data_IF_939971518903
#
_entry.id   IF_939971518903
#
_cell.length_a   1.000
_cell.length_b   1.000
_cell.length_c   1.000
_cell.angle_alpha   90.00
_cell.angle_beta   90.00
_cell.angle_gamma   90.00
#
_symmetry.space_group_name_H-M   'P 1'
#
loop_
_entity.id
_entity.type
_entity.pdbx_description
1 polymer ?
#
# COMPACT_ATOMS: atom_id res chain seq x y z
N UNK A 1 10.81 25.09 -17.76
CA UNK A 1 10.72 24.39 -19.06
C UNK A 1 9.41 22.84 -18.75
N UNK A 2 8.49 22.80 -19.39
CA UNK A 2 7.02 22.25 -18.92
C UNK A 2 6.93 20.74 -19.57
N UNK A 3 6.88 19.59 -18.81
CA UNK A 3 7.02 18.31 -19.30
C UNK A 3 5.62 18.12 -20.08
N UNK A 4 5.65 17.46 -21.62
CA UNK A 4 5.23 17.47 -22.43
C UNK A 4 4.56 15.98 -21.93
N UNK A 5 2.67 15.52 -22.75
CA UNK A 5 2.32 14.35 -22.16
C UNK A 5 2.49 13.16 -22.72
N UNK A 6 3.33 13.12 -23.53
CA UNK A 6 4.30 12.15 -23.77
C UNK A 6 5.80 11.51 -23.33
N UNK A 7 6.08 12.90 -22.58
CA UNK A 7 7.71 13.12 -22.53
C UNK A 7 7.67 11.75 -21.18
N UNK A 8 9.24 10.90 -20.77
CA UNK A 8 9.27 10.06 -20.12
C UNK A 8 9.40 10.61 -18.61
N UNK A 9 9.83 11.71 -18.62
CA UNK A 9 10.20 12.56 -17.62
C UNK A 9 8.69 12.51 -16.75
N UNK A 10 7.67 13.25 -17.02
CA UNK A 10 6.27 12.98 -17.28
C UNK A 10 5.90 11.57 -16.70
N UNK A 11 6.30 10.35 -17.23
CA UNK A 11 5.98 9.37 -16.53
C UNK A 11 6.67 8.78 -15.16
N UNK A 12 7.77 9.17 -15.35
CA UNK A 12 8.94 9.01 -14.07
C UNK A 12 8.40 9.66 -13.13
N UNK A 13 8.14 11.62 -13.21
CA UNK A 13 7.58 11.77 -12.02
C UNK A 13 6.04 11.39 -11.35
N UNK A 14 5.59 10.75 -12.36
CA UNK A 14 3.94 10.29 -11.49
C UNK A 14 4.36 9.09 -11.03
N UNK A 15 4.87 8.36 -11.75
CA UNK A 15 5.38 6.86 -11.22
C UNK A 15 6.36 7.29 -9.75
N UNK A 16 7.19 8.07 -9.55
CA UNK A 16 8.02 8.33 -8.27
C UNK A 16 6.76 8.55 -7.16
N UNK A 17 5.61 9.95 -7.62
CA UNK A 17 4.63 10.17 -6.59
C UNK A 17 3.59 8.87 -6.12
N UNK A 18 3.29 7.95 -6.80
CA UNK A 18 2.78 7.05 -6.60
C UNK A 18 3.72 6.00 -5.77
N UNK A 19 5.31 5.94 -6.09
CA UNK A 19 6.04 5.49 -5.44
C UNK A 19 6.45 5.45 -3.94
N UNK A 20 6.01 6.82 -3.85
CA UNK A 20 5.88 7.29 -2.20
C UNK A 20 5.24 6.66 -0.75
N UNK A 21 4.32 6.14 -1.67
CA UNK A 21 3.58 4.73 -0.96
C UNK A 21 4.47 4.15 0.17
N UNK A 22 5.52 3.28 -1.10
CA UNK A 22 5.79 1.95 -0.53
C UNK A 22 7.07 2.33 0.07
N UNK A 23 7.78 3.62 -0.52
CA UNK A 23 9.08 4.47 -0.10
C UNK A 23 8.66 4.57 1.21
N UNK A 24 7.77 4.98 1.97
CA UNK A 24 7.32 6.12 3.27
C UNK A 24 7.38 4.91 4.22
N UNK A 25 6.39 3.23 3.38
CA UNK A 25 6.39 2.27 4.51
C UNK A 25 7.74 1.74 4.98
N UNK A 26 8.44 1.22 3.31
CA UNK A 26 9.20 -0.10 3.40
C UNK A 26 10.26 0.24 4.11
N UNK A 27 10.85 1.55 3.79
CA UNK A 27 11.82 1.78 4.19
C UNK A 27 11.91 2.26 5.74
N UNK A 28 10.78 2.52 6.57
CA UNK A 28 10.42 3.22 7.71
C UNK A 28 10.37 1.92 8.44
N UNK A 29 9.89 0.64 8.25
CA UNK A 29 10.09 -0.51 8.87
C UNK A 29 11.12 -0.97 9.22
N UNK A 30 12.30 -1.50 8.93
CA UNK A 30 13.63 -1.89 9.43
C UNK A 30 13.48 -0.95 10.54
N UNK A 31 13.39 0.29 10.68
CA UNK A 31 13.66 1.27 11.93
C UNK A 31 12.78 1.17 13.33
N UNK A 32 11.63 0.16 13.14
CA UNK A 32 10.69 0.17 14.08
C UNK A 32 11.21 -0.20 15.35
N UNK A 33 11.86 -1.73 15.21
CA UNK A 33 13.11 -1.88 16.35
C UNK A 33 13.62 -0.49 16.72
N UNK A 34 14.57 -0.33 16.14
CA UNK A 34 15.47 0.66 16.62
C UNK A 34 14.76 1.67 17.75
N UNK A 35 13.24 2.61 16.81
CA UNK A 35 12.61 3.11 17.55
C UNK A 35 12.30 2.45 19.17
N UNK A 36 11.92 1.08 19.13
CA UNK A 36 11.48 1.15 20.05
C UNK A 36 12.50 1.31 21.27
N UNK A 37 13.51 0.86 21.09
CA UNK A 37 14.65 1.08 21.89
C UNK A 37 15.38 2.68 21.82
N UNK A 38 15.13 2.92 21.16
CA UNK A 38 15.49 4.64 21.40
C UNK A 38 14.75 5.17 22.32
N UNK A 39 13.83 5.20 22.46
CA UNK A 39 12.33 5.76 23.18
C UNK A 39 12.29 4.55 24.74
N UNK A 40 12.35 3.31 24.65
CA UNK A 40 12.14 2.50 25.80
C UNK A 40 10.49 2.13 25.69
N UNK A 41 10.09 2.30 24.37
CA UNK A 41 8.68 1.99 24.07
C UNK A 41 8.09 0.41 23.92
N UNK A 42 6.83 0.07 23.87
CA UNK A 42 6.40 -1.28 23.82
C UNK A 42 5.99 -0.94 22.05
N UNK A 43 6.55 -2.26 21.94
CA UNK A 43 6.18 -2.80 20.35
C UNK A 43 4.78 -1.92 19.89
N UNK A 44 3.93 -2.24 20.54
CA UNK A 44 2.54 -1.67 19.98
C UNK A 44 2.41 0.01 19.76
N UNK A 45 3.21 0.44 20.53
CA UNK A 45 3.16 2.08 20.53
C UNK A 45 3.83 2.13 19.48
N UNK A 46 5.00 1.88 19.19
CA UNK A 46 6.01 1.58 18.04
C UNK A 46 5.04 1.81 16.64
N UNK A 47 4.45 0.50 16.45
CA UNK A 47 3.79 -0.05 15.71
C UNK A 47 2.46 1.17 15.39
N UNK A 48 1.93 1.52 16.54
CA UNK A 48 1.00 2.66 15.80
C UNK A 48 1.38 3.67 15.21
N UNK A 49 2.33 3.89 15.37
CA UNK A 49 3.18 5.00 14.29
C UNK A 49 2.73 4.47 12.60
N UNK A 50 2.56 3.24 12.20
CA UNK A 50 2.40 2.74 10.82
C UNK A 50 0.63 2.94 10.97
N UNK A 51 0.21 2.50 12.24
CA UNK A 51 -1.15 2.37 12.14
C UNK A 51 -1.48 3.91 11.44
N UNK A 52 -1.13 4.62 12.44
CA UNK A 52 -1.49 6.34 12.19
C UNK A 52 -1.37 6.85 11.18
N UNK A 53 -0.27 6.50 10.21
CA UNK A 53 0.46 6.65 8.57
C UNK A 53 -0.93 5.93 7.42
N UNK A 54 -1.30 5.23 8.03
CA UNK A 54 -2.42 4.31 7.24
C UNK A 54 -3.65 5.13 7.24
N UNK A 55 -4.17 5.18 8.41
CA UNK A 55 -5.70 5.86 8.82
C UNK A 55 -5.24 7.65 7.76
N UNK A 56 -3.93 8.29 8.09
CA UNK A 56 -3.86 9.37 6.85
C UNK A 56 -3.92 9.10 5.37
N UNK A 57 -3.71 8.37 5.15
CA UNK A 57 -3.66 7.53 3.50
C UNK A 57 -4.90 7.48 3.55
N UNK A 58 -5.68 6.88 3.91
CA UNK A 58 -7.14 6.72 4.31
C UNK A 58 -8.17 7.76 4.13
N UNK A 59 -7.49 8.74 4.72
CA UNK A 59 -8.16 9.98 4.77
C UNK A 59 -8.15 10.51 3.84
N UNK A 60 -6.84 10.89 3.50
CA UNK A 60 -6.06 11.57 1.88
C UNK A 60 -6.48 11.03 0.58
N UNK A 61 -6.93 9.53 0.53
CA UNK A 61 -7.56 8.83 -0.56
C UNK A 61 -8.89 9.51 -0.72
N UNK A 62 -9.75 9.74 0.14
CA UNK A 62 -11.00 10.34 -0.04
C UNK A 62 -11.31 12.11 -0.30
N UNK A 63 -10.29 12.50 0.52
CA UNK A 63 -10.48 13.97 0.60
C UNK A 63 -9.61 14.38 -0.85
N UNK A 64 -8.14 14.11 -1.35
CA UNK A 64 -7.54 14.74 -2.45
C UNK A 64 -8.31 14.41 -3.86
N UNK A 65 -9.15 13.34 -4.35
CA UNK A 65 -9.93 13.30 -5.44
C UNK A 65 -10.09 15.11 -5.62
N UNK A 66 -11.82 14.83 -4.54
CA UNK A 66 -12.76 16.36 -4.99
C UNK A 66 -11.81 17.63 -4.41
N UNK A 67 -10.88 17.54 -4.02
CA UNK A 67 -9.93 18.57 -3.87
C UNK A 67 -8.90 19.78 -4.79
N UNK A 68 -8.59 18.32 -5.65
CA UNK A 68 -7.95 18.59 -6.96
C UNK A 68 -9.08 18.75 -8.00
N UNK A 69 -10.26 17.99 -7.69
CA UNK A 69 -11.23 18.98 -8.62
C UNK A 69 -11.90 20.14 -8.57
N UNK A 70 -11.71 20.80 -7.18
CA UNK A 70 -11.84 21.68 -7.31
C UNK A 70 -10.82 23.05 -7.02
N UNK A 71 -9.55 22.55 -6.97
CA UNK A 71 -8.09 23.68 -6.50
C UNK A 71 -7.57 23.65 -8.10
N UNK A 72 -7.74 22.59 -8.58
CA UNK A 72 -6.55 22.21 -9.03
C UNK A 72 -5.73 21.21 -9.33
N UNK A 73 -5.37 20.43 -10.24
CA UNK A 73 -4.42 19.09 -10.07
C UNK A 73 -2.96 19.41 -9.46
N UNK A 74 -2.65 20.23 -9.93
CA UNK A 74 -1.30 21.10 -9.53
C UNK A 74 -1.20 21.36 -8.13
N UNK A 75 -2.00 22.62 -7.63
CA UNK A 75 -2.40 23.13 -6.39
C UNK A 75 -2.36 22.17 -5.51
N UNK A 76 -3.44 21.27 -5.79
CA UNK A 76 -3.68 20.00 -4.53
C UNK A 76 -2.42 19.25 -4.23
N UNK A 77 -1.69 18.91 -5.01
CA UNK A 77 -0.56 17.82 -5.39
C UNK A 77 0.58 18.78 -4.54
N UNK A 78 0.88 19.93 -4.59
CA UNK A 78 1.43 20.71 -3.85
C UNK A 78 1.36 20.70 -2.40
N UNK A 79 -0.25 21.26 -2.09
CA UNK A 79 -0.04 21.01 -0.92
C UNK A 79 -0.21 19.65 -0.32
N UNK A 80 -0.01 18.64 -0.65
CA UNK A 80 -0.23 17.41 0.02
C UNK A 80 1.42 16.93 0.35
N UNK A 81 2.19 17.60 -0.74
CA UNK A 81 4.00 17.28 -0.63
C UNK A 81 4.34 18.10 -0.02
N UNK A 82 3.73 19.42 0.22
CA UNK A 82 4.25 20.45 1.49
C UNK A 82 3.73 19.84 3.03
N UNK A 83 2.67 18.89 2.91
CA UNK A 83 2.35 18.13 4.11
C UNK A 83 3.18 17.22 4.24
N UNK A 84 3.41 16.28 3.61
CA UNK A 84 4.40 14.98 3.63
C UNK A 84 5.46 15.73 3.90
N UNK A 85 6.08 16.22 3.36
CA UNK A 85 7.26 17.12 3.57
C UNK A 85 7.60 18.00 5.14
N UNK A 86 6.73 18.40 5.30
CA UNK A 86 6.84 19.57 6.76
C UNK A 86 6.72 18.25 7.80
N UNK A 87 5.99 16.94 7.63
CA UNK A 87 5.83 15.97 8.30
C UNK A 87 6.94 14.87 8.94
N UNK A 88 7.95 14.97 7.87
CA UNK A 88 9.14 14.30 7.53
C UNK A 88 10.28 15.03 8.09
N UNK A 89 9.88 16.13 7.89
CA UNK A 89 10.66 17.36 8.64
C UNK A 89 10.87 17.62 10.24
N UNK A 90 9.15 17.12 10.33
CA UNK A 90 8.92 17.43 12.00
C UNK A 90 9.17 15.65 12.81
N UNK A 91 8.91 14.89 11.89
CA UNK A 91 9.72 13.56 12.37
C UNK A 91 11.12 13.23 12.48
N UNK A 92 11.69 13.42 11.74
CA UNK A 92 12.93 13.69 12.16
C UNK A 92 13.57 15.03 13.27
N UNK A 93 12.96 16.27 13.94
CA UNK A 93 12.99 16.58 15.00
C UNK A 93 12.39 15.66 15.88
N UNK A 94 11.71 14.46 15.96
CA UNK A 94 10.58 13.97 17.14
C UNK A 94 11.47 13.59 18.10
N UNK A 95 11.02 14.03 19.62
CA UNK A 95 11.58 13.87 21.59
C UNK A 95 10.94 12.39 21.18
N UNK A 96 9.83 12.05 20.90
CA UNK A 96 8.85 10.58 21.10
C UNK A 96 7.94 10.14 20.18
N UNK A 97 7.58 8.89 21.08
CA UNK A 97 6.85 8.08 19.73
C UNK A 97 5.62 8.71 19.69
N UNK A 98 4.69 9.34 20.39
CA UNK A 98 3.70 10.61 20.42
C UNK A 98 3.61 11.69 19.24
N UNK A 99 4.84 11.98 19.40
CA UNK A 99 5.10 13.20 18.24
C UNK A 99 5.29 12.42 17.06
N UNK A 100 5.77 11.69 16.63
CA UNK A 100 6.60 10.43 15.27
C UNK A 100 4.79 10.06 14.82
N UNK A 101 4.03 9.24 15.87
CA UNK A 101 2.52 8.93 15.70
C UNK A 101 1.71 10.24 15.17
N UNK A 102 1.75 11.08 15.84
CA UNK A 102 1.08 12.59 15.24
C UNK A 102 1.28 13.20 13.84
N UNK A 103 2.67 13.19 13.73
CA UNK A 103 3.75 13.57 12.78
C UNK A 103 3.12 12.34 11.09
N UNK A 104 3.21 11.06 11.30
CA UNK A 104 3.05 10.21 10.68
C UNK A 104 1.37 10.11 9.94
N UNK A 105 0.35 10.58 10.89
CA UNK A 105 -1.21 10.95 10.38
C UNK A 105 -0.92 11.63 9.20
N UNK A 106 0.05 13.02 9.67
CA UNK A 106 -0.27 13.97 8.83
C UNK A 106 0.52 13.76 7.41
N UNK A 107 1.61 13.04 7.63
CA UNK A 107 2.32 11.93 6.38
C UNK A 107 1.57 11.52 5.72
N UNK A 108 0.92 10.66 5.98
CA UNK A 108 0.46 10.24 5.33
C UNK A 108 -1.03 10.82 4.11
N UNK A 109 -1.77 11.53 4.83
CA UNK A 109 -2.65 12.34 4.64
C UNK A 109 -1.57 13.03 3.26
N UNK A 110 -1.09 13.27 3.50
CA UNK A 110 0.27 14.41 2.28
C UNK A 110 0.10 13.18 1.49
N UNK A 111 0.68 12.25 1.51
CA UNK A 111 1.31 11.37 0.52
C UNK A 111 0.61 10.50 -0.17
N UNK A 112 -0.65 10.51 0.29
CA UNK A 112 -1.77 9.94 -0.36
C UNK A 112 -2.21 10.88 -1.41
N UNK A 113 -2.12 11.94 -1.47
CA UNK A 113 -2.08 13.27 -2.69
C UNK A 113 -1.53 12.35 -4.34
N UNK A 114 -0.04 12.01 -4.00
CA UNK A 114 0.76 11.53 -5.21
C UNK A 114 0.09 10.50 -5.99
N UNK A 115 -0.76 9.62 -5.90
CA UNK A 115 -1.16 8.12 -6.43
C UNK A 115 -2.54 9.00 -7.09
N UNK A 116 -3.11 9.48 -5.87
CA UNK A 116 -5.11 9.69 -6.40
C UNK A 116 -4.71 10.70 -7.64
N UNK A 117 -3.82 11.79 -7.13
CA UNK A 117 -3.63 12.91 -8.53
C UNK A 117 -3.05 12.56 -9.57
N UNK A 118 -1.78 11.92 -9.16
CA UNK A 118 -1.22 11.27 -10.71
C UNK A 118 -1.77 9.92 -11.65
N UNK A 119 -2.76 9.57 -11.48
CA UNK A 119 -3.57 8.88 -11.77
C UNK A 119 -5.06 9.83 -12.56
N UNK A 120 -5.14 10.68 -11.90
CA UNK A 120 -6.40 11.55 -12.75
C UNK A 120 -5.42 12.52 -13.87
N UNK A 121 -4.40 13.11 -13.59
CA UNK A 121 -3.41 13.85 -14.48
C UNK A 121 -2.99 12.67 -15.65
N UNK A 122 -2.72 11.85 -15.53
CA UNK A 122 -3.29 10.68 -16.26
C UNK A 122 -4.12 10.51 -17.43
N UNK A 123 -5.31 10.51 -16.69
CA UNK A 123 -6.45 10.44 -17.46
C UNK A 123 -7.06 12.02 -18.08
N UNK A 124 -6.61 12.87 -17.49
CA UNK A 124 -6.93 13.99 -18.33
C UNK A 124 -5.99 14.61 -19.29
N UNK A 125 -4.63 13.87 -19.45
CA UNK A 125 -3.58 14.03 -20.43
C UNK A 125 -3.92 13.08 -21.89
N UNK A 126 -4.74 12.15 -21.62
CA UNK A 126 -4.37 11.08 -22.38
C UNK A 126 -6.14 9.80 -22.35
N UNK A 127 -5.97 10.08 -23.73
CA UNK A 127 -6.49 9.07 -24.57
C UNK A 127 -7.11 7.38 -23.61
N UNK A 128 -8.03 6.81 -23.68
CA UNK A 128 -8.30 5.43 -23.23
C UNK A 128 -7.16 4.75 -22.92
N UNK A 129 -6.58 4.44 -24.18
CA UNK A 129 -5.45 3.45 -24.45
C UNK A 129 -3.90 3.88 -24.32
N UNK A 130 -3.92 5.37 -24.05
CA UNK A 130 -2.51 6.02 -23.82
C UNK A 130 -2.49 5.52 -22.62
N UNK A 131 -3.55 6.04 -21.62
CA UNK A 131 -3.39 6.17 -20.23
C UNK A 131 -3.66 4.89 -19.57
N UNK A 132 -3.49 3.65 -20.07
CA UNK A 132 -3.55 2.69 -20.08
C UNK A 132 -1.89 2.39 -19.90
N UNK A 133 -1.37 2.41 -21.30
CA UNK A 133 -0.18 2.66 -21.74
C UNK A 133 0.83 2.98 -20.29
N UNK A 134 0.82 4.24 -20.22
CA UNK A 134 1.30 5.21 -19.31
C UNK A 134 1.56 4.59 -17.55
N UNK A 135 -0.25 4.02 -17.78
CA UNK A 135 -0.19 3.48 -15.63
C UNK A 135 0.35 2.21 -15.58
N UNK A 136 0.80 1.86 -16.77
CA UNK A 136 1.82 0.61 -16.86
C UNK A 136 3.12 0.51 -16.53
N UNK A 137 3.49 1.80 -17.40
CA UNK A 137 4.95 2.33 -17.50
C UNK A 137 4.95 2.85 -15.50
N UNK A 138 4.38 3.58 -15.32
CA UNK A 138 4.22 3.27 -13.80
C UNK A 138 4.51 2.68 -12.79
N UNK A 139 3.84 1.70 -13.56
CA UNK A 139 4.15 0.77 -12.37
C UNK A 139 4.98 -0.54 -12.26
N UNK A 140 6.13 0.17 -13.25
CA UNK A 140 7.78 -0.42 -13.53
C UNK A 140 8.22 0.34 -12.15
N UNK A 141 7.96 1.77 -12.08
CA UNK A 141 8.58 2.63 -11.12
C UNK A 141 8.14 2.13 -9.61
N UNK A 142 6.63 1.95 -9.48
CA UNK A 142 6.28 1.41 -8.20
C UNK A 142 6.68 0.11 -8.04
N UNK A 143 7.09 -1.10 -8.93
CA UNK A 143 7.60 -2.36 -8.64
C UNK A 143 9.00 -2.25 -8.20
N UNK A 144 9.72 -1.13 -8.10
CA UNK A 144 11.19 -1.65 -7.95
C UNK A 144 11.66 -1.18 -6.26
N UNK A 145 10.65 -0.37 -5.80
CA UNK A 145 10.70 0.34 -4.84
C UNK A 145 10.43 -0.46 -3.64
N UNK A 146 9.55 -1.50 -3.46
CA UNK A 146 8.99 -2.15 -2.13
C UNK A 146 10.67 -3.23 -1.96
N UNK A 147 11.53 -3.36 -3.02
CA UNK A 147 12.84 -4.40 -2.63
C UNK A 147 13.55 -2.90 -2.51
N UNK A 148 13.99 -1.65 -2.92
CA UNK A 148 15.33 -0.65 -2.94
C UNK A 148 14.71 -0.53 -1.47
N UNK A 149 13.65 0.24 -1.04
CA UNK A 149 13.00 1.48 0.36
C UNK A 149 13.49 0.39 1.47
N UNK A 150 13.31 -0.92 1.54
CA UNK A 150 13.50 -1.79 2.70
C UNK A 150 15.41 -1.46 3.00
N UNK A 151 15.72 -2.07 1.99
CA UNK A 151 17.56 -1.71 2.24
C UNK A 151 18.15 -0.45 2.33
N UNK A 152 17.43 0.37 1.61
CA UNK A 152 17.51 2.07 1.67
C UNK A 152 17.60 2.48 3.20
N UNK A 153 16.59 2.11 3.88
CA UNK A 153 15.97 2.54 5.47
C UNK A 153 16.90 1.51 6.14
N UNK A 154 17.07 0.30 6.00
CA UNK A 154 18.40 -0.48 6.83
C UNK A 154 19.95 0.16 6.89
N UNK A 155 20.07 0.59 5.34
CA UNK A 155 21.66 1.24 5.77
C UNK A 155 21.79 2.75 5.93
N UNK A 156 20.14 3.68 5.66
CA UNK A 156 20.41 4.53 6.74
C UNK A 156 20.29 4.53 8.21
N UNK A 157 19.66 3.49 8.82
CA UNK A 157 19.84 3.27 9.98
C UNK A 157 21.48 2.41 10.38
N UNK A 158 21.85 2.52 9.74
CA UNK A 158 23.51 2.25 10.24
C UNK A 158 24.36 2.79 10.12
N UNK A 159 24.12 4.28 9.15
CA UNK A 159 25.03 5.65 9.33
C UNK A 159 24.01 6.62 10.18
N UNK A 160 22.79 7.04 9.90
CA UNK A 160 22.23 8.01 10.50
C UNK A 160 21.34 7.61 11.71
N UNK A 161 21.09 6.15 12.35
CA UNK A 161 19.95 5.58 13.15
C UNK A 161 18.42 6.01 11.97
N UNK A 162 17.29 5.99 13.34
CA UNK A 162 16.41 6.02 12.59
C UNK A 162 16.24 6.93 12.07
N UNK A 163 16.34 8.53 12.47
CA UNK A 163 15.87 9.61 12.20
C UNK A 163 16.54 9.49 10.18
N UNK A 164 17.46 9.05 10.08
CA UNK A 164 17.67 8.86 8.29
C UNK A 164 16.63 8.73 7.27
N UNK A 165 15.80 7.57 7.91
CA UNK A 165 15.00 7.36 6.89
C UNK A 165 13.69 8.42 6.80
N UNK A 166 13.53 9.28 7.97
CA UNK A 166 12.82 10.32 7.44
C UNK A 166 13.31 11.69 7.37
N UNK A 167 14.69 11.63 7.49
CA UNK A 167 15.55 12.47 5.92
C UNK A 167 15.71 12.16 4.64
N UNK A 168 15.51 10.68 4.54
CA UNK A 168 14.96 10.78 3.18
C UNK A 168 13.85 10.77 2.09
N UNK A 169 13.20 10.78 3.30
CA UNK A 169 11.67 10.94 3.26
C UNK A 169 10.96 12.38 2.34
N UNK A 170 11.93 13.53 3.67
CA UNK A 170 12.16 15.08 3.39
C UNK A 170 12.76 15.26 2.10
N UNK A 171 14.29 14.97 1.37
CA UNK A 171 14.95 15.05 -0.10
C UNK A 171 13.75 14.51 -0.80
N UNK A 172 13.60 13.19 -0.68
CA UNK A 172 12.23 12.91 -2.00
C UNK A 172 11.26 13.52 -1.96
N UNK A 173 10.64 14.22 -0.86
CA UNK A 173 9.43 14.76 -0.83
C UNK A 173 9.87 16.51 -1.73
N UNK A 174 11.17 16.78 -1.38
CA UNK A 174 11.30 18.21 -1.72
C UNK A 174 11.57 18.18 -2.95
N UNK A 175 12.33 17.38 -3.82
CA UNK A 175 13.01 16.67 -5.25
C UNK A 175 11.76 17.12 -5.95
N UNK A 176 10.76 15.93 -5.23
CA UNK A 176 9.30 16.04 -6.23
C UNK A 176 8.17 16.82 -5.82
N UNK A 177 8.45 18.44 -4.86
CA UNK A 177 7.34 19.19 -4.71
C UNK A 177 8.20 20.26 -5.68
N UNK A 178 9.67 20.50 -5.84
CA UNK A 178 10.24 21.36 -6.46
C UNK A 178 10.25 20.55 -7.93
N UNK A 179 10.15 19.74 -8.40
CA UNK A 179 10.03 18.89 -9.39
C UNK A 179 8.39 18.95 -10.36
N UNK A 180 7.52 18.88 -9.28
CA UNK A 180 6.04 19.76 -9.64
C UNK A 180 5.96 21.12 -9.85
N UNK A 181 6.22 21.66 -8.94
CA UNK A 181 6.20 23.29 -9.02
C UNK A 181 6.63 23.70 -9.86
N UNK A 182 8.06 23.49 -10.83
CA UNK A 182 8.80 23.59 -11.80
C UNK A 182 8.42 23.14 -13.13
N UNK A 183 7.58 21.88 -13.35
CA UNK A 183 7.81 20.91 -14.62
C UNK A 183 6.53 20.66 -14.88
N UNK A 184 5.90 20.43 -13.89
CA UNK A 184 3.81 20.48 -13.94
C UNK A 184 3.11 21.60 -14.37
N UNK A 185 2.43 21.38 -15.63
CA UNK A 185 1.25 22.36 -15.86
C UNK A 185 0.23 22.20 -15.28
N UNK A 186 -0.94 22.49 -15.27
CA UNK A 186 -2.40 22.69 -14.71
C UNK A 186 -2.88 21.76 -16.07
N UNK A 187 -3.49 20.50 -14.94
CA UNK A 187 -3.98 19.69 -16.18
C UNK A 187 -5.41 19.88 -16.52
N UNK A 188 -6.38 20.65 -15.30
CA UNK A 188 -7.86 20.64 -14.91
C UNK A 188 -8.58 21.63 -16.12
N UNK A 189 -9.24 20.84 -17.15
CA UNK A 189 -9.53 22.42 -18.37
C UNK A 189 -10.84 23.14 -17.77
N UNK A 190 -11.76 22.43 -16.81
CA UNK A 190 -12.75 23.58 -15.95
C UNK A 190 -12.46 22.88 -14.43
N UNK A 191 -12.61 24.05 -13.29
CA UNK A 191 -13.05 23.60 -11.94
C UNK A 191 -14.21 23.09 -11.80
N UNK A 192 -14.66 21.98 -11.37
CA UNK A 192 -15.84 21.41 -11.66
C UNK A 192 -16.28 22.19 -10.07
N UNK A 193 -17.90 22.52 -10.22
CA UNK A 193 -18.42 22.61 -8.50
C UNK A 193 -18.14 21.61 -8.17
N UNK A 194 -17.72 21.63 -6.53
CA UNK A 194 -17.94 20.64 -5.63
C UNK A 194 -19.19 19.70 -5.44
N UNK A 195 -18.60 18.59 -5.34
CA UNK A 195 -20.09 17.17 -5.15
C UNK A 195 -19.90 17.72 -3.64
N UNK A 196 -21.35 17.77 -2.68
CA UNK A 196 -21.19 18.25 -1.68
C UNK A 196 -20.75 16.93 -0.53
N UNK A 197 -20.01 16.95 0.29
CA UNK A 197 -20.12 15.91 1.01
C UNK A 197 -20.91 14.98 1.49
N UNK A 198 -22.43 15.24 1.60
CA UNK A 198 -23.53 13.97 1.44
C UNK A 198 -23.63 13.68 0.19
N UNK A 199 -22.99 14.07 -0.93
CA UNK A 199 -23.16 13.56 -2.23
C UNK A 199 -22.62 12.29 -2.60
N UNK A 200 -21.13 12.55 -2.10
CA UNK A 200 -20.15 11.54 -1.91
C UNK A 200 -20.62 10.50 -1.31
N UNK A 201 -20.79 10.79 0.12
CA UNK A 201 -20.79 9.86 0.80
C UNK A 201 -22.04 8.42 0.93
N UNK A 202 -23.34 9.34 -0.31
CA UNK A 202 -24.63 8.44 -0.93
C UNK A 202 -23.67 7.55 -2.26
N UNK A 203 -22.89 8.03 -2.62
CA UNK A 203 -22.42 7.39 -3.95
C UNK A 203 -21.35 6.33 -3.16
N UNK A 204 -20.45 6.40 -2.04
CA UNK A 204 -19.71 5.61 -1.71
C UNK A 204 -20.99 4.31 -0.98
N UNK A 205 -22.01 4.44 -0.35
CA UNK A 205 -22.90 3.61 0.44
C UNK A 205 -23.72 2.91 -0.57
N UNK A 206 -23.59 3.63 -1.96
CA UNK A 206 -24.35 2.88 -2.79
C UNK A 206 -23.76 2.28 -3.51
N UNK A 207 -22.27 2.39 -3.81
CA UNK A 207 -21.50 1.00 -4.15
C UNK A 207 -21.28 0.02 -3.07
N UNK A 208 -21.19 0.37 -1.85
CA UNK A 208 -20.88 -0.90 -0.95
C UNK A 208 -22.29 -1.65 -0.62
N UNK A 209 -23.38 -1.19 -1.11
CA UNK A 209 -24.30 -1.78 -1.64
C UNK A 209 -24.95 -3.30 -2.39
N UNK A 210 -23.64 -2.98 -3.78
CA UNK A 210 -24.09 -3.41 -4.85
C UNK A 210 -22.49 -4.46 -4.86
N UNK A 211 -23.81 -6.07 -4.72
CA UNK A 211 -23.07 -7.49 -4.48
C UNK A 211 -21.80 -7.39 -5.43
N UNK A 212 -22.11 -6.77 -6.84
CA UNK A 212 -21.28 -6.94 -7.69
C UNK A 212 -19.82 -6.04 -7.24
N UNK A 213 -20.00 -5.75 -6.23
CA UNK A 213 -18.72 -4.46 -6.12
C UNK A 213 -18.34 -5.35 -4.75
N UNK A 214 -19.28 -5.56 -3.55
CA UNK A 214 -18.50 -6.25 -2.58
C UNK A 214 -18.04 -7.89 -2.44
N UNK A 215 -18.38 -8.65 -3.61
CA UNK A 215 -18.11 -9.76 -3.94
C UNK A 215 -16.23 -10.18 -4.12
N UNK A 216 -15.99 -9.20 -5.26
CA UNK A 216 -14.37 -9.24 -5.44
C UNK A 216 -13.80 -8.32 -4.14
N UNK A 217 -14.40 -7.35 -3.69
CA UNK A 217 -13.75 -6.19 -2.75
C UNK A 217 -13.43 -7.19 -1.71
N UNK A 218 -13.93 -8.21 -0.90
CA UNK A 218 -14.12 -9.22 -0.06
C UNK A 218 -13.05 -10.53 -0.39
N UNK A 219 -12.49 -10.63 -1.69
CA UNK A 219 -11.67 -11.90 -2.04
C UNK A 219 -10.58 -10.59 -1.73
N UNK A 220 -10.87 -9.31 -2.43
CA UNK A 220 -9.10 -8.65 -2.58
C UNK A 220 -8.92 -8.04 -0.74
N UNK A 221 -9.40 -7.95 0.04
CA UNK A 221 -9.46 -7.31 1.53
C UNK A 221 -8.68 -8.78 2.22
N UNK A 222 -9.52 -9.61 2.27
CA UNK A 222 -8.52 -11.25 2.76
C UNK A 222 -7.13 -11.28 1.88
N UNK A 223 -7.05 -11.09 0.75
CA UNK A 223 -5.39 -11.02 0.61
C UNK A 223 -4.37 -9.43 0.84
N UNK A 224 -5.44 -8.51 1.00
CA UNK A 224 -4.67 -7.32 1.42
C UNK A 224 -3.80 -7.44 3.66
N UNK A 225 -4.95 -8.48 4.01
CA UNK A 225 -4.74 -8.80 5.39
C UNK A 225 -3.46 -9.35 5.76
N UNK A 226 -3.02 -10.33 4.60
CA UNK A 226 -1.62 -10.99 4.60
C UNK A 226 -1.03 -9.96 3.97
N UNK A 227 -1.20 -9.24 3.20
CA UNK A 227 -0.04 -8.16 3.04
C UNK A 227 0.50 -7.46 4.13
N UNK A 228 -0.73 -6.71 4.92
CA UNK A 228 -0.44 -5.65 5.69
C UNK A 228 0.41 -6.70 6.83
N UNK A 229 0.05 -7.90 6.95
CA UNK A 229 0.61 -8.60 8.42
C UNK A 229 1.92 -8.57 8.15
N UNK A 230 2.57 -8.99 7.38
CA UNK A 230 3.74 -9.25 6.90
C UNK A 230 4.43 -7.67 7.09
N UNK A 231 3.89 -6.64 6.31
CA UNK A 231 4.42 -5.22 6.06
C UNK A 231 4.53 -4.76 7.68
N UNK A 232 3.90 -4.71 8.42
CA UNK A 232 3.63 -3.92 9.73
C UNK A 232 4.23 -4.84 10.70
N UNK A 233 4.70 -6.26 10.90
CA UNK A 233 4.90 -7.28 12.15
C UNK A 233 5.86 -7.58 11.63
N UNK A 234 6.54 -8.23 10.07
CA UNK A 234 7.67 -8.84 9.71
C UNK A 234 8.64 -8.34 10.84
N UNK A 235 9.82 -6.99 10.52
CA UNK A 235 10.43 -6.45 10.81
C UNK A 235 10.73 -7.05 12.65
N UNK A 236 9.75 -6.92 13.52
CA UNK A 236 9.52 -7.26 14.84
C UNK A 236 9.75 -8.73 15.49
N UNK A 237 9.23 -9.65 14.38
CA UNK A 237 9.37 -10.73 14.12
C UNK A 237 10.96 -11.00 13.67
N UNK A 238 11.30 -11.05 12.69
CA UNK A 238 12.19 -11.17 12.26
C UNK A 238 13.68 -10.68 12.62
N UNK A 239 13.53 -9.79 13.28
CA UNK A 239 15.24 -8.57 14.44
C UNK A 239 14.87 -8.99 15.38
N UNK A 240 13.37 -9.17 16.58
CA UNK A 240 13.41 -8.98 17.79
C UNK A 240 13.36 -10.72 18.17
N UNK A 241 12.37 -11.11 17.34
CA UNK A 241 12.17 -12.60 17.63
C UNK A 241 12.91 -13.67 17.22
N UNK A 242 13.47 -13.37 15.90
CA UNK A 242 14.41 -14.98 15.14
C UNK A 242 15.79 -13.93 15.70
N UNK A 243 16.23 -12.67 16.19
CA UNK A 243 17.76 -12.26 16.24
C UNK A 243 18.27 -11.41 15.25
N UNK A 244 17.54 -11.33 14.09
CA UNK A 244 18.20 -10.98 12.63
C UNK A 244 18.88 -9.53 12.79
N UNK A 245 19.91 -9.13 12.26
CA UNK A 245 20.15 -7.59 11.78
C UNK A 245 19.19 -6.93 11.35
N UNK A 246 18.92 -5.41 10.95
CA UNK A 246 18.51 -4.89 10.25
C UNK A 246 18.55 -4.74 8.97
N UNK A 247 19.75 -5.25 8.69
CA UNK A 247 20.13 -5.41 7.20
C UNK A 247 20.00 -6.72 6.19
N UNK A 248 20.09 -7.98 7.60
CA UNK A 248 19.68 -9.51 6.78
C UNK A 248 17.42 -9.26 6.94
N UNK A 249 17.31 -8.61 8.08
CA UNK A 249 15.93 -8.35 7.49
C UNK A 249 15.54 -7.89 6.48
N UNK A 250 16.10 -6.81 5.69
CA UNK A 250 15.99 -6.11 4.66
C UNK A 250 15.91 -6.75 3.44
N UNK A 251 17.11 -7.23 3.50
CA UNK A 251 17.41 -8.81 2.04
C UNK A 251 16.22 -9.67 2.09
N UNK A 252 15.80 -10.34 3.30
CA UNK A 252 14.97 -11.17 3.55
C UNK A 252 13.45 -10.78 2.95
N UNK A 253 13.27 -9.11 3.43
CA UNK A 253 12.02 -8.93 3.16
C UNK A 253 11.98 -8.41 1.23
N UNK A 254 12.93 -8.17 0.69
CA UNK A 254 13.35 -8.32 -0.39
C UNK A 254 12.85 -9.33 -1.36
N UNK A 255 13.72 -10.48 -0.76
CA UNK A 255 13.08 -12.17 -1.08
C UNK A 255 11.92 -11.92 -1.24
N UNK A 256 10.96 -12.04 -0.24
CA UNK A 256 9.42 -11.73 -0.21
C UNK A 256 9.21 -11.00 -1.36
N UNK A 257 9.57 -9.93 -1.70
CA UNK A 257 9.21 -8.66 -2.53
C UNK A 257 9.26 -10.02 -4.12
N UNK A 258 9.86 -10.56 -4.46
CA UNK A 258 10.58 -11.49 -5.55
C UNK A 258 9.14 -12.45 -6.17
N UNK A 259 8.55 -13.15 -4.49
CA UNK A 259 7.08 -13.81 -4.73
C UNK A 259 6.26 -12.96 -5.54
N UNK A 260 6.42 -11.44 -5.06
CA UNK A 260 4.84 -10.33 -5.84
C UNK A 260 5.34 -10.05 -7.09
N UNK A 261 6.66 -10.29 -7.29
CA UNK A 261 7.01 -9.75 -8.63
C UNK A 261 6.51 -11.19 -9.65
N UNK A 262 7.13 -11.87 -9.56
CA UNK A 262 6.85 -13.50 -10.31
C UNK A 262 5.37 -13.59 -10.34
N UNK A 263 4.47 -13.40 -9.13
CA UNK A 263 3.33 -13.26 -9.39
C UNK A 263 2.54 -12.41 -10.34
N UNK A 264 2.90 -11.20 -10.03
CA UNK A 264 2.77 -10.18 -10.89
C UNK A 264 2.89 -10.36 -12.62
N UNK A 265 4.12 -10.88 -13.04
CA UNK A 265 4.46 -11.54 -14.21
C UNK A 265 3.46 -12.67 -14.78
N UNK A 266 3.80 -13.93 -13.47
CA UNK A 266 2.84 -14.72 -13.30
C UNK A 266 0.86 -14.30 -14.34
N UNK A 267 0.70 -13.73 -13.74
CA UNK A 267 -0.89 -13.13 -13.87
C UNK A 267 -0.81 -12.20 -15.43
N UNK A 268 0.01 -11.21 -15.58
CA UNK A 268 0.08 -10.71 -16.87
C UNK A 268 -0.36 -12.10 -18.23
N UNK A 269 0.30 -13.03 -18.07
CA UNK A 269 0.46 -14.17 -18.92
C UNK A 269 -0.56 -14.92 -18.94
N UNK A 270 -1.21 -15.22 -17.62
CA UNK A 270 -1.69 -16.12 -17.70
C UNK A 270 -3.51 -16.15 -17.10
N UNK A 271 -3.22 -14.47 -17.14
CA UNK A 271 -4.64 -14.17 -16.75
C UNK A 271 -5.49 -14.23 -18.31
N UNK A 272 -5.15 -13.91 -19.35
CA UNK A 272 -5.53 -14.02 -21.03
C UNK A 272 -6.07 -15.65 -21.03
N UNK A 273 -5.51 -16.99 -20.73
CA UNK A 273 -5.91 -18.17 -20.51
C UNK A 273 -6.94 -18.84 -19.42
N UNK A 274 -6.74 -18.33 -17.89
CA UNK A 274 -7.29 -18.62 -17.08
C UNK A 274 -8.70 -17.61 -16.87
N UNK A 275 -8.77 -16.46 -17.68
CA UNK A 275 -10.01 -15.17 -16.91
C UNK A 275 -9.34 -15.04 -15.84
N UNK A 276 -10.44 -13.65 -15.84
CA UNK A 276 -10.23 -13.39 -14.05
C UNK A 276 -10.78 -14.31 -13.29
N UNK A 277 -11.86 -15.15 -13.08
CA UNK A 277 -12.51 -16.30 -12.21
C UNK A 277 -11.27 -17.08 -12.00
N UNK A 278 -10.60 -17.81 -12.78
CA UNK A 278 -9.52 -18.19 -13.23
C UNK A 278 -8.25 -18.13 -12.30
N UNK A 279 -8.08 -17.02 -12.52
CA UNK A 279 -6.99 -15.97 -11.49
C UNK A 279 -7.27 -15.91 -10.27
N UNK A 280 -8.47 -15.66 -9.83
CA UNK A 280 -8.93 -15.53 -8.53
C UNK A 280 -9.04 -16.56 -7.82
N UNK A 281 -9.05 -17.91 -8.42
CA UNK A 281 -9.29 -19.40 -7.78
C UNK A 281 -8.11 -20.08 -7.43
N UNK A 282 -7.30 -19.69 -7.87
CA UNK A 282 -5.96 -20.09 -8.35
C UNK A 282 -5.41 -19.51 -6.97
N UNK A 283 -5.27 -18.33 -6.88
CA UNK A 283 -4.86 -17.29 -6.27
C UNK A 283 -5.26 -17.36 -5.06
N UNK A 284 -6.70 -17.31 -4.42
CA UNK A 284 -6.85 -17.51 -3.42
C UNK A 284 -6.47 -19.09 -2.72
N UNK A 285 -6.71 -19.80 -3.42
CA UNK A 285 -5.94 -21.17 -3.15
C UNK A 285 -4.98 -21.52 -2.64
N UNK A 286 -3.82 -20.54 -3.42
CA UNK A 286 -2.62 -20.40 -2.96
C UNK A 286 -2.47 -19.80 -1.99
N UNK A 287 -2.76 -19.05 -1.70
CA UNK A 287 -2.86 -17.99 -0.71
C UNK A 287 -3.69 -18.49 0.89
N UNK A 288 -4.62 -19.79 0.47
CA UNK A 288 -4.93 -20.30 1.72
C UNK A 288 -4.11 -21.65 2.52
N UNK A 289 -3.53 -21.68 0.97
CA UNK A 289 -2.37 -23.25 1.91
C UNK A 289 -0.95 -22.59 1.95
N UNK A 290 -0.76 -21.14 1.71
CA UNK A 290 0.33 -20.86 2.37
C UNK A 290 0.46 -20.35 3.33
N UNK A 291 -0.92 -19.95 3.87
CA UNK A 291 -1.12 -19.28 4.91
C UNK A 291 -1.17 -20.19 6.32
N UNK A 292 -2.08 -21.43 5.91
CA UNK A 292 -2.46 -22.50 6.94
C UNK A 292 -0.54 -23.27 6.81
N UNK A 293 0.04 -23.27 5.90
CA UNK A 293 1.77 -23.69 6.21
C UNK A 293 2.07 -22.56 7.06
N UNK A 294 2.05 -21.24 7.19
CA UNK A 294 3.05 -20.45 8.31
C UNK A 294 2.33 -20.65 9.14
N UNK A 295 1.22 -20.77 9.10
CA UNK A 295 0.62 -20.98 11.24
C UNK A 295 0.89 -22.10 11.57
N UNK A 296 0.62 -23.56 10.66
CA UNK A 296 1.18 -24.71 11.54
C UNK A 296 2.81 -24.64 11.88
N UNK A 297 3.24 -24.51 11.06
CA UNK A 297 4.78 -23.95 11.17
C UNK A 297 4.98 -22.86 12.50
N UNK A 298 4.29 -21.79 12.63
CA UNK A 298 4.52 -21.01 13.55
C UNK A 298 3.81 -21.51 14.74
N UNK A 299 3.12 -22.37 15.16
CA UNK A 299 2.41 -23.17 16.33
C UNK A 299 3.50 -24.20 16.85
N UNK A 300 3.56 -25.16 15.56
CA UNK A 300 4.32 -26.18 15.49
C UNK A 300 5.80 -25.86 15.87
N UNK A 301 6.19 -24.84 16.31
CA UNK A 301 7.64 -24.45 17.35
C UNK A 301 8.78 -24.08 16.30
N UNK A 302 8.33 -24.20 15.27
CA UNK A 302 9.82 -24.33 14.38
C UNK A 302 10.39 -22.65 14.52
N UNK A 303 11.40 -22.37 15.04
CA UNK A 303 12.44 -21.50 14.97
C UNK A 303 13.58 -20.86 14.27
N UNK A 304 12.80 -21.52 13.40
CA UNK A 304 13.68 -21.03 12.14
C UNK A 304 13.01 -19.64 11.64
N UNK A 305 13.48 -18.61 10.96
CA UNK A 305 13.16 -17.64 10.13
C UNK A 305 12.88 -18.03 8.46
N UNK A 306 13.31 -19.11 7.84
CA UNK A 306 12.87 -19.85 6.50
C UNK A 306 11.01 -20.15 6.91
N UNK A 307 10.76 -20.70 7.63
CA UNK A 307 9.07 -21.17 8.06
C UNK A 307 8.31 -19.75 8.02
N UNK A 308 9.09 -18.95 8.20
CA UNK A 308 8.10 -17.43 8.10
C UNK A 308 8.30 -17.13 6.54
N UNK A 309 9.47 -16.41 5.85
CA UNK A 309 9.49 -16.23 4.67
C UNK A 309 9.33 -16.84 3.65
N UNK A 310 9.69 -17.93 3.57
CA UNK A 310 9.01 -19.50 2.54
C UNK A 310 7.46 -18.86 2.41
N UNK A 311 7.04 -19.26 3.19
CA UNK A 311 5.13 -19.30 3.21
C UNK A 311 4.55 -17.66 2.48
N UNK A 312 5.40 -16.57 3.35
CA UNK A 312 5.22 -15.52 3.07
C UNK A 312 5.02 -14.50 1.63
N UNK A 313 6.16 -15.44 1.06
CA UNK A 313 6.73 -15.30 0.08
C UNK A 313 5.62 -15.64 -1.26
N UNK A 314 5.24 -17.00 -1.04
CA UNK A 314 4.38 -17.74 -2.01
C UNK A 314 2.42 -16.97 -1.49
N UNK A 315 2.64 -16.24 -0.58
CA UNK A 315 1.62 -15.49 -0.27
C UNK A 315 1.51 -14.59 -1.35
N UNK A 316 2.60 -13.61 -1.39
CA UNK A 316 2.85 -12.53 -2.18
C UNK A 316 2.49 -12.74 -3.49
N UNK A 317 3.16 -13.86 -3.74
CA UNK A 317 2.54 -14.82 -5.45
C UNK A 317 1.43 -14.38 -5.59
N UNK A 318 0.79 -15.61 -4.26
CA UNK A 318 -0.66 -15.78 -4.77
C UNK A 318 -1.17 -14.30 -4.84
N UNK A 319 -1.28 -13.46 -4.03
CA UNK A 319 -1.97 -11.98 -3.57
C UNK A 319 -1.51 -11.47 -4.71
N UNK A 320 -0.58 -11.68 -5.72
CA UNK A 320 -0.20 -11.07 -6.85
C UNK A 320 -1.18 -11.10 -7.82
N UNK A 321 -1.71 -12.35 -7.65
CA UNK A 321 -2.84 -13.03 -8.72
C UNK A 321 -4.38 -12.74 -7.92
N UNK A 322 -4.09 -12.25 -6.74
CA UNK A 322 -5.37 -12.06 -6.28
C UNK A 322 -5.82 -10.17 -6.78
N UNK A 323 -4.63 -9.76 -6.18
CA UNK A 323 -5.03 -8.17 -5.98
C UNK A 323 -5.77 -7.53 -7.85
N UNK A 324 -5.12 -7.38 -9.13
CA UNK A 324 -5.15 -6.84 -10.02
C UNK A 324 -6.82 -7.10 -10.45
N UNK A 325 -7.27 -8.53 -10.56
CA UNK A 325 -8.21 -9.16 -10.90
C UNK A 325 -9.42 -8.85 -10.04
N UNK A 326 -9.44 -9.65 -8.76
CA UNK A 326 -10.51 -8.54 -8.00
C UNK A 326 -10.31 -7.19 -7.54
N UNK A 327 -9.35 -6.43 -8.58
CA UNK A 327 -9.89 -4.89 -8.58
C UNK A 327 -10.70 -4.65 -9.61
N UNK A 328 -10.33 -5.43 -10.52
CA UNK A 328 -10.62 -4.86 -12.27
C UNK A 328 -12.25 -5.72 -12.28
N UNK A 329 -12.28 -6.87 -11.24
CA UNK A 329 -14.05 -7.48 -11.14
C UNK A 329 -14.50 -6.56 -10.53
N UNK A 330 -14.32 -5.82 -9.21
CA UNK A 330 -15.05 -4.80 -8.42
C UNK A 330 -15.51 -3.38 -9.10
N UNK A 331 -14.29 -2.93 -10.08
CA UNK A 331 -14.24 -1.93 -10.98
C UNK A 331 -15.43 -1.82 -12.14
N UNK A 332 -15.49 -3.02 -12.62
CA UNK A 332 -16.04 -3.38 -13.93
C UNK A 332 -17.33 -2.90 -13.80
N UNK A 333 -17.81 -2.89 -12.95
CA UNK A 333 -19.88 -2.55 -12.79
C UNK A 333 -20.21 -0.84 -12.47
N UNK A 334 -19.23 0.01 -12.73
CA UNK A 334 -18.92 1.05 -12.44
C UNK A 334 -18.04 2.41 -13.24
N UNK A 335 -18.15 1.75 -14.46
CA UNK A 335 -17.39 2.60 -15.72
C UNK A 335 -17.45 4.29 -15.56
N UNK A 336 -18.47 4.88 -15.67
CA UNK A 336 -18.53 5.94 -14.86
C UNK A 336 -18.01 6.49 -13.64
N UNK A 337 -18.31 5.52 -12.78
CA UNK A 337 -17.90 6.15 -11.30
C UNK A 337 -16.96 5.32 -10.30
N UNK A 338 -15.78 5.07 -11.72
CA UNK A 338 -15.05 4.24 -11.61
C UNK A 338 -13.58 5.31 -10.47
N UNK A 339 -13.39 6.31 -10.91
CA UNK A 339 -12.52 7.17 -9.85
C UNK A 339 -13.31 6.91 -7.85
N UNK A 340 -14.85 7.26 -8.28
CA UNK A 340 -14.88 7.39 -6.72
C UNK A 340 -14.85 5.47 -6.22
N UNK A 341 -15.06 4.64 -7.23
CA UNK A 341 -14.88 3.48 -6.43
C UNK A 341 -13.31 2.58 -6.73
N UNK A 342 -12.54 3.23 -6.65
CA UNK A 342 -11.43 2.88 -7.19
C UNK A 342 -10.40 4.03 -5.36
N UNK A 343 -11.40 5.12 -5.34
CA UNK A 343 -10.59 5.83 -4.12
C UNK A 343 -11.25 5.09 -2.63
N UNK A 344 -12.38 4.40 -2.68
CA UNK A 344 -12.91 3.89 -1.45
C UNK A 344 -12.20 2.60 -1.46
N UNK A 345 -11.74 1.46 -2.71
CA UNK A 345 -11.21 0.15 -2.81
C UNK A 345 -9.99 0.51 -1.79
N UNK A 346 -8.98 2.04 -1.77
CA UNK A 346 -8.14 2.21 -1.72
C UNK A 346 -8.31 2.69 -0.06
N UNK A 347 -8.98 3.38 0.03
CA UNK A 347 -9.36 4.04 1.67
C UNK A 347 -9.63 2.34 2.41
N UNK A 348 -10.59 1.72 1.91
CA UNK A 348 -11.00 0.93 2.87
C UNK A 348 -9.99 -0.13 2.98
N UNK A 349 -9.09 -0.36 1.80
CA UNK A 349 -7.27 -1.15 2.19
C UNK A 349 -6.31 -0.60 3.01
N UNK A 350 -6.31 0.89 3.07
CA UNK A 350 -5.72 1.11 4.20
C UNK A 350 -6.87 1.27 5.53
N UNK A 351 -7.43 1.33 6.06
CA UNK A 351 -8.19 1.34 6.60
C UNK A 351 -8.16 -0.23 7.68
N UNK A 352 -7.91 -1.12 6.64
CA UNK A 352 -7.81 -2.37 7.29
C UNK A 352 -6.61 -3.08 7.58
N UNK A 353 -5.42 -2.14 7.02
CA UNK A 353 -4.30 -2.10 7.01
C UNK A 353 -4.07 -1.78 8.61
N UNK A 354 -4.40 -0.17 8.89
CA UNK A 354 -4.36 0.20 9.72
C UNK A 354 -5.11 -0.77 11.27
N UNK A 355 -6.52 -1.25 11.16
CA UNK A 355 -6.84 -2.49 11.32
C UNK A 355 -6.16 -3.37 12.16
N UNK A 356 -5.27 -3.96 11.21
CA UNK A 356 -4.64 -5.39 11.11
C UNK A 356 -3.00 -5.01 11.95
N UNK A 357 -2.40 -3.66 11.75
CA UNK A 357 -1.67 -2.98 13.01
C UNK A 357 -1.89 -3.01 14.17
N UNK A 358 -2.98 -2.61 14.40
CA UNK A 358 -3.15 -2.67 15.57
C UNK A 358 -3.36 -3.86 16.71
N UNK A 359 -4.18 -4.90 15.67
CA UNK A 359 -4.32 -5.71 16.57
C UNK A 359 -3.23 -6.73 16.31
N UNK A 360 -2.33 -7.15 15.60
CA UNK A 360 -1.21 -7.71 15.38
C UNK A 360 -0.18 -6.89 16.68
N UNK A 361 -0.31 -5.84 17.00
CA UNK A 361 0.73 -4.96 17.69
C UNK A 361 0.47 -5.52 18.89
N UNK A 362 -1.24 -5.39 19.27
CA UNK A 362 -1.66 -5.77 20.66
C UNK A 362 -1.68 -7.02 20.95
N UNK A 363 -1.37 -7.90 19.93
CA UNK A 363 -1.08 -9.43 20.38
C UNK A 363 -0.10 -10.10 20.16
N UNK A 364 0.49 -9.12 20.02
CA UNK A 364 2.24 -9.61 19.70
C UNK A 364 3.47 -10.22 21.01
N UNK A 365 3.48 -11.40 21.11
CA UNK A 365 3.91 -12.03 22.24
C UNK A 365 5.55 -12.26 22.21
N UNK A 366 6.41 -11.54 21.32
CA UNK A 366 7.49 -12.05 21.05
C UNK A 366 8.20 -13.35 19.73
N UNK A 367 7.07 -13.93 19.41
CA UNK A 367 6.88 -14.63 18.48
C UNK A 367 6.43 -14.74 17.17
N UNK A 368 6.52 -15.47 16.11
CA UNK A 368 5.68 -15.35 14.55
C UNK A 368 4.13 -15.89 14.64
N UNK A 369 3.53 -16.21 15.82
CA UNK A 369 2.58 -16.98 15.70
C UNK A 369 1.52 -16.18 15.60
N UNK A 370 1.17 -14.88 15.94
CA UNK A 370 0.18 -13.75 15.51
C UNK A 370 0.51 -13.44 14.13
N UNK A 371 1.26 -13.37 13.89
CA UNK A 371 1.25 -12.96 12.26
C UNK A 371 1.60 -14.15 11.19
N UNK A 372 1.76 -15.18 11.72
CA UNK A 372 1.51 -16.33 10.76
C UNK A 372 -0.13 -16.60 10.68
N UNK A 373 -0.85 -16.66 12.35
CA UNK A 373 -2.03 -17.14 12.45
C UNK A 373 -3.09 -16.08 11.33
N UNK A 374 -2.58 -14.49 11.37
CA UNK A 374 -3.31 -13.64 10.63
C UNK A 374 -3.03 -13.92 9.30
N UNK A 375 -2.61 -14.43 8.66
CA UNK A 375 -2.15 -15.01 7.68
C UNK A 375 -2.98 -16.10 6.74
N UNK A 376 -2.87 -17.21 7.87
CA UNK A 376 -3.90 -17.97 7.63
C UNK A 376 -5.03 -17.75 7.32
N UNK A 377 -5.78 -17.00 8.62
CA UNK A 377 -7.18 -16.57 8.58
C UNK A 377 -7.34 -15.30 6.93
N UNK A 378 -6.00 -14.53 6.30
CA UNK A 378 -6.32 -14.06 5.42
C UNK A 378 -6.43 -14.83 4.17
N UNK A 379 -6.23 -15.77 4.22
CA UNK A 379 -6.02 -16.96 2.79
C UNK A 379 -7.17 -17.66 2.85
N UNK A 380 -7.88 -17.97 4.36
CA UNK A 380 -9.07 -18.71 4.45
C UNK A 380 -10.13 -17.44 4.17
N UNK A 381 -10.19 -16.51 4.79
CA UNK A 381 -11.19 -15.24 4.49
C UNK A 381 -11.41 -14.74 2.96
N UNK A 382 -9.84 -15.08 1.71
CA UNK A 382 -10.27 -14.51 0.56
C UNK A 382 -10.89 -15.88 0.12
N UNK A 383 -10.85 -17.14 0.34
CA UNK A 383 -11.34 -18.20 -0.56
C UNK A 383 -12.64 -18.74 -0.03
N UNK A 384 -12.81 -18.01 1.23
CA UNK A 384 -14.10 -18.24 1.45
C UNK A 384 -15.15 -17.26 0.70
N UNK A 385 -14.41 -15.99 0.89
CA UNK A 385 -15.22 -14.88 -0.36
C UNK A 385 -15.47 -14.67 -1.48
N UNK A 386 -14.00 -16.04 -2.27
CA UNK A 386 -14.19 -16.85 -3.76
C UNK A 386 -15.62 -17.33 -3.84
N UNK A 387 -15.26 -18.43 -3.06
CA UNK A 387 -16.47 -19.77 -3.15
C UNK A 387 -17.89 -19.05 -2.66
N UNK A 388 -18.01 -18.53 -1.31
CA UNK A 388 -19.03 -18.31 -1.05
C UNK A 388 -20.15 -16.78 -1.95
N UNK A 389 -19.07 -16.05 -2.11
CA UNK A 389 -19.93 -14.60 -2.74
C UNK A 389 -19.98 -14.51 -4.08
N UNK A 390 -18.53 -14.94 -4.79
CA UNK A 390 -18.46 -14.84 -6.50
C UNK A 390 -19.17 -15.97 -6.88
N UNK A 391 -19.58 -17.14 -6.41
CA UNK A 391 -20.35 -17.73 -7.66
C UNK A 391 -21.97 -18.18 -7.23
N UNK A 392 -22.11 -17.07 -6.41
CA UNK A 392 -23.74 -17.23 -6.79
C UNK A 392 -23.85 -16.42 -8.03
N UNK A 393 -25.52 -16.45 -8.70
CA UNK A 393 -26.13 -15.93 -9.62
C UNK A 393 -26.47 -14.78 -9.42
N UNK A 394 -25.45 -13.79 -10.80
CA UNK A 394 -25.91 -12.29 -10.74
C UNK A 394 -24.24 -11.47 -10.11
N UNK A 395 -23.49 -12.65 -10.16
CA UNK A 395 -21.84 -11.81 -9.79
C UNK A 395 -20.95 -11.97 -11.14
N UNK A 396 -21.22 -13.04 -11.47
CA UNK A 396 -20.51 -13.94 -12.41
C UNK A 396 -20.71 -13.15 -13.88
#
# INVERSE_FOLDING_TARGET
MHLSPGSVWLTVLLGLLVALTPLGTDSYVPTLPAIALAFGAPVAEVQFTITTFFFGIAAGQLAWGPLSDRFGRKPALLCGLALYLASALACLGAESVAAITLWRFVQGLGMSSGPVIARTIVRDLHSHEQAARMLARMMVVFGIVPIAAPLMGAQLLTWWGWRGTFGLLAFVAAGLFASVAVALKETVPQKTATMSPARIARTFASILRERRFLAPFCVMLGAQVGIFAFVTNSAFVLVKAFGLSAREYSVLFAVVMIGQIVGAWFTSRMVMRLGIAGMLRFGTRLACAAGCVAAVLAWGGVGHWLAVVLPFMVFMFAASCVMPNATAAALSPFPQSAGTASSLLGACAFLLGATVSIVLGALYDGSARPMATALGLAGLGALCAERFLMRRPGVA
#
